data_IF_644919302860
#
_entry.id   IF_644919302860
#
_cell.length_a   1.000
_cell.length_b   1.000
_cell.length_c   1.000
_cell.angle_alpha   90.00
_cell.angle_beta   90.00
_cell.angle_gamma   90.00
#
_symmetry.space_group_name_H-M   'P 1'
#
loop_
_entity.id
_entity.type
_entity.pdbx_description
1 polymer ?
#
# COMPACT_ATOMS: atom_id res chain seq x y z
N UNK A 1 52.42 -15.99 -2.32
CA UNK A 1 51.87 -14.48 -2.19
C UNK A 1 51.54 -13.60 -1.21
N UNK A 2 52.49 -12.32 -0.97
CA UNK A 2 52.65 -11.73 0.41
C UNK A 2 51.48 -11.43 0.79
N UNK A 3 51.21 -11.24 2.10
CA UNK A 3 50.15 -11.32 2.99
C UNK A 3 49.01 -10.13 2.16
N UNK A 4 49.52 -8.98 1.36
CA UNK A 4 48.69 -7.94 1.01
C UNK A 4 47.76 -8.12 -0.19
N UNK A 5 48.96 -9.58 -0.88
CA UNK A 5 47.60 -10.02 -1.92
C UNK A 5 46.67 -10.84 -1.72
N UNK A 6 47.00 -11.54 -0.25
CA UNK A 6 46.14 -12.72 0.18
C UNK A 6 44.59 -11.84 0.09
N UNK A 7 44.63 -10.20 1.11
CA UNK A 7 43.75 -9.58 1.48
C UNK A 7 42.82 -9.50 0.88
N UNK A 8 43.75 -8.49 -0.82
CA UNK A 8 42.99 -8.15 -1.98
C UNK A 8 42.31 -9.16 -2.36
N UNK A 9 42.56 -10.15 -2.52
CA UNK A 9 41.93 -11.79 -3.26
C UNK A 9 40.62 -11.97 -1.82
N UNK A 10 40.81 -12.10 -0.58
CA UNK A 10 39.91 -12.06 -0.34
C UNK A 10 38.42 -10.82 -0.66
N UNK A 11 38.93 -9.46 -0.17
CA UNK A 11 37.96 -8.33 -0.46
C UNK A 11 37.34 -8.04 -1.85
N UNK A 12 37.97 -8.96 -3.15
CA UNK A 12 37.54 -9.11 -4.57
C UNK A 12 36.11 -10.05 -4.14
N UNK A 13 36.27 -11.08 -3.79
CA UNK A 13 35.49 -12.20 -3.45
C UNK A 13 34.25 -11.80 -2.60
N UNK A 14 34.22 -11.06 -1.43
CA UNK A 14 33.18 -10.56 -0.90
C UNK A 14 32.72 -9.59 -1.84
N UNK A 15 33.45 -8.85 -2.43
CA UNK A 15 32.82 -7.62 -3.45
C UNK A 15 31.66 -8.32 -4.50
N UNK A 16 32.17 -9.33 -5.15
CA UNK A 16 31.88 -10.43 -5.81
C UNK A 16 30.33 -11.14 -5.08
N UNK A 17 30.73 -11.58 -3.90
CA UNK A 17 29.37 -12.22 -3.48
C UNK A 17 28.41 -11.23 -3.40
N UNK A 18 28.77 -9.78 -3.10
CA UNK A 18 27.92 -8.77 -2.65
C UNK A 18 26.52 -7.97 -3.83
N UNK A 19 27.93 -8.29 -4.98
CA UNK A 19 27.08 -7.81 -6.58
C UNK A 19 25.97 -8.78 -6.55
N UNK A 20 26.19 -10.51 -6.73
CA UNK A 20 25.96 -11.32 -7.31
C UNK A 20 24.30 -11.52 -6.12
N UNK A 21 24.81 -11.31 -5.14
CA UNK A 21 23.57 -11.17 -3.92
C UNK A 21 22.49 -9.91 -4.29
N UNK A 22 22.64 -8.86 -4.78
CA UNK A 22 22.20 -7.47 -4.97
C UNK A 22 21.48 -7.89 -6.83
N UNK A 23 22.46 -8.53 -7.43
CA UNK A 23 21.70 -9.08 -9.11
C UNK A 23 20.74 -10.00 -8.63
N UNK A 24 20.98 -10.72 -7.96
CA UNK A 24 19.42 -12.05 -7.55
C UNK A 24 18.26 -11.11 -6.41
N UNK A 25 18.98 -10.50 -5.58
CA UNK A 25 17.54 -10.02 -5.42
C UNK A 25 16.76 -8.78 -5.81
N UNK A 26 17.44 -8.26 -7.30
CA UNK A 26 17.12 -7.44 -7.54
C UNK A 26 15.76 -7.82 -8.97
N UNK A 27 16.54 -9.47 -9.87
CA UNK A 27 15.78 -10.32 -10.31
C UNK A 27 14.39 -10.74 -9.66
N UNK A 28 14.18 -10.92 -8.71
CA UNK A 28 13.51 -11.43 -7.56
C UNK A 28 11.89 -9.81 -7.46
N UNK A 29 12.52 -8.95 -7.88
CA UNK A 29 10.96 -7.81 -7.64
C UNK A 29 10.06 -8.11 -8.46
N UNK A 30 8.76 -8.07 -7.49
CA UNK A 30 6.97 -8.19 -8.28
C UNK A 30 6.70 -7.21 -8.52
N UNK A 31 5.85 -7.40 -9.29
CA UNK A 31 5.25 -6.36 -9.63
C UNK A 31 3.44 -7.06 -9.87
N UNK A 32 2.59 -6.76 -9.24
CA UNK A 32 0.98 -6.94 -9.53
C UNK A 32 0.17 -6.28 -9.58
N UNK A 33 -0.86 -5.99 -11.37
CA UNK A 33 -1.24 -5.61 -11.55
C UNK A 33 -2.73 -5.65 -10.72
N UNK A 34 -3.43 -4.33 -9.90
CA UNK A 34 -4.67 -4.32 -9.22
C UNK A 34 -5.82 -3.98 -10.19
N UNK A 35 -7.15 -4.79 -10.52
CA UNK A 35 -8.15 -4.01 -11.12
C UNK A 35 -9.40 -4.64 -10.01
N UNK A 36 -9.34 -3.84 -9.19
CA UNK A 36 -10.95 -4.54 -7.94
C UNK A 36 -11.61 -3.20 -8.09
N UNK A 37 -12.94 -3.83 -7.74
CA UNK A 37 -14.14 -2.96 -7.78
C UNK A 37 -14.92 -3.16 -6.58
N UNK A 38 -15.56 -2.51 -5.93
CA UNK A 38 -16.07 -2.32 -4.24
C UNK A 38 -17.74 -1.55 -4.59
N UNK A 39 -18.57 -2.48 -5.62
CA UNK A 39 -19.65 -2.01 -5.31
C UNK A 39 -20.40 -1.72 -4.15
N UNK A 40 -21.37 -0.67 -3.80
CA UNK A 40 -21.90 -0.10 -2.54
C UNK A 40 -21.68 -0.03 -1.50
N UNK A 41 -20.40 0.38 -1.57
CA UNK A 41 -19.36 0.85 -0.28
C UNK A 41 -20.13 1.87 0.72
N UNK A 42 -20.39 1.66 2.19
CA UNK A 42 -20.86 2.68 2.87
C UNK A 42 -20.41 3.64 3.59
N UNK A 43 -21.13 4.96 3.28
CA UNK A 43 -19.77 6.21 3.52
C UNK A 43 -20.78 6.02 4.96
N UNK A 44 -19.97 6.62 6.31
CA UNK A 44 -20.30 6.87 7.30
C UNK A 44 -19.57 8.31 7.54
N UNK A 45 -20.34 8.81 8.31
CA UNK A 45 -20.49 10.19 8.91
C UNK A 45 -20.67 10.53 10.03
N UNK A 46 -19.88 10.42 10.92
CA UNK A 46 -19.59 10.70 12.45
C UNK A 46 -20.32 9.16 13.21
N UNK A 47 -21.40 8.91 12.73
CA UNK A 47 -22.03 7.31 13.09
C UNK A 47 -23.44 6.80 12.35
N UNK A 48 -23.00 7.61 11.32
CA UNK A 48 -24.64 7.43 10.29
C UNK A 48 -24.05 6.85 9.37
N UNK A 49 -24.64 6.22 8.42
CA UNK A 49 -24.86 5.91 7.32
C UNK A 49 -25.38 6.65 6.29
N UNK A 50 -24.58 7.40 5.64
CA UNK A 50 -24.60 8.90 4.96
C UNK A 50 -25.36 8.50 3.36
N UNK A 51 -24.71 7.88 2.70
CA UNK A 51 -24.95 7.22 1.44
C UNK A 51 -24.10 5.72 1.21
N UNK A 52 -24.02 5.34 -0.15
CA UNK A 52 -23.50 4.21 -0.63
C UNK A 52 -22.59 4.74 -1.84
N UNK A 53 -21.19 4.33 -2.11
CA UNK A 53 -20.91 4.66 -3.69
C UNK A 53 -19.84 3.54 -4.07
N UNK A 54 -19.76 3.52 -5.63
CA UNK A 54 -19.21 2.20 -5.71
C UNK A 54 -17.44 3.03 -6.30
N UNK A 55 -16.30 2.12 -5.86
CA UNK A 55 -15.07 2.47 -5.48
C UNK A 55 -14.40 1.46 -6.86
N UNK A 56 -13.71 2.14 -7.59
CA UNK A 56 -12.70 1.25 -8.71
C UNK A 56 -11.56 1.97 -8.59
N UNK A 57 -10.59 0.43 -8.16
CA UNK A 57 -9.20 0.58 -8.31
C UNK A 57 -8.38 0.30 -9.48
N UNK A 58 -7.42 0.76 -10.47
CA UNK A 58 -6.77 0.18 -11.16
C UNK A 58 -5.36 0.54 -10.71
N UNK A 59 -4.61 -0.45 -10.50
CA UNK A 59 -2.98 0.03 -10.56
C UNK A 59 -1.99 -0.89 -10.33
N UNK A 60 -1.07 -0.76 -9.69
CA UNK A 60 0.24 -1.84 -9.63
C UNK A 60 0.99 -1.84 -8.26
N UNK A 61 1.01 -2.74 -7.72
CA UNK A 61 1.60 -2.98 -6.00
C UNK A 61 2.86 -3.43 -6.84
N UNK A 62 4.04 -2.91 -6.67
CA UNK A 62 5.32 -2.63 -7.25
C UNK A 62 6.85 -3.50 -5.83
N UNK A 63 7.32 -4.04 -6.11
CA UNK A 63 8.60 -4.06 -5.20
C UNK A 63 9.64 -3.01 -5.15
N UNK A 64 9.91 -2.02 -4.19
CA UNK A 64 10.66 -0.84 -4.40
C UNK A 64 12.07 -1.52 -4.54
N UNK A 65 12.56 -1.04 -3.15
CA UNK A 65 13.60 -1.06 -2.35
C UNK A 65 14.28 -2.26 -1.38
N UNK A 66 15.09 -3.05 -1.18
CA UNK A 66 15.06 -3.61 -0.34
C UNK A 66 15.52 -3.59 1.08
N UNK A 67 14.69 -3.98 1.87
CA UNK A 67 15.33 -3.77 3.36
C UNK A 67 15.39 -4.91 3.65
N UNK A 68 17.34 -4.56 4.03
CA UNK A 68 17.89 -5.38 4.92
C UNK A 68 17.93 -5.96 5.89
N UNK A 69 17.22 -4.99 6.83
CA UNK A 69 16.88 -5.53 7.91
C UNK A 69 15.76 -6.62 8.45
N UNK A 70 14.49 -6.31 7.10
CA UNK A 70 13.83 -7.24 7.67
C UNK A 70 13.57 -8.39 6.61
N UNK A 71 14.98 -8.18 5.36
CA UNK A 71 15.28 -9.47 4.39
C UNK A 71 13.95 -9.28 3.55
N UNK A 72 13.24 -8.18 3.12
CA UNK A 72 12.11 -8.43 2.40
C UNK A 72 11.98 -6.59 1.79
N UNK A 73 11.48 -6.74 0.41
CA UNK A 73 11.03 -5.52 0.13
C UNK A 73 10.22 -4.89 0.09
N UNK A 74 10.46 -3.37 0.45
CA UNK A 74 9.24 -2.30 0.52
C UNK A 74 8.51 -2.75 -0.99
N UNK A 75 7.53 -2.41 -0.73
CA UNK A 75 6.11 -2.54 -1.36
C UNK A 75 5.67 -0.62 -1.72
N UNK A 76 4.47 -0.67 -3.14
CA UNK A 76 4.59 0.56 -2.98
C UNK A 76 3.08 0.44 -4.23
N UNK A 77 1.96 0.69 -3.60
CA UNK A 77 0.76 1.00 -4.52
C UNK A 77 1.03 2.41 -5.21
N UNK A 78 0.79 2.26 -7.23
CA UNK A 78 0.81 3.37 -7.40
C UNK A 78 -0.55 2.85 -8.33
N UNK A 79 -1.09 3.88 -8.51
CA UNK A 79 -2.38 3.81 -9.46
C UNK A 79 -3.90 4.89 -9.09
N UNK A 80 -4.88 4.52 -9.57
CA UNK A 80 -6.13 5.39 -9.32
C UNK A 80 -7.08 4.94 -9.03
N UNK A 81 -7.80 5.99 -8.06
CA UNK A 81 -8.93 5.24 -7.08
C UNK A 81 -10.20 6.05 -8.03
N UNK A 82 -11.40 6.06 -8.22
CA UNK A 82 -12.33 6.29 -8.62
C UNK A 82 -13.20 5.93 -7.29
N UNK A 83 -13.92 7.53 -7.14
CA UNK A 83 -14.85 7.06 -6.28
C UNK A 83 -16.27 7.70 -6.56
N UNK A 84 -17.80 6.59 -7.24
CA UNK A 84 -17.97 7.32 -8.01
C UNK A 84 -17.66 8.03 -9.56
N UNK A 85 -18.08 8.84 -9.86
CA UNK A 85 -17.30 9.61 -10.85
C UNK A 85 -16.22 10.50 -11.17
N UNK A 86 -15.97 10.57 -9.59
CA UNK A 86 -14.62 11.39 -9.44
C UNK A 86 -13.12 10.22 -9.30
N UNK A 87 -11.90 10.74 -9.81
CA UNK A 87 -10.81 10.23 -9.92
C UNK A 87 -9.99 10.54 -9.22
N UNK A 88 -9.19 9.84 -8.40
CA UNK A 88 -7.61 10.34 -7.39
C UNK A 88 -6.66 9.41 -7.39
N UNK A 89 -5.45 10.08 -7.40
CA UNK A 89 -4.38 9.51 -8.15
C UNK A 89 -3.55 8.65 -5.92
N UNK A 90 -3.53 7.41 -6.20
CA UNK A 90 -2.90 7.13 -4.89
C UNK A 90 -1.74 7.44 -4.80
N UNK A 91 -0.97 8.31 -4.17
CA UNK A 91 0.37 9.00 -3.74
C UNK A 91 0.82 8.13 -2.29
N UNK A 92 2.02 8.27 -2.02
CA UNK A 92 2.70 8.20 -0.75
C UNK A 92 2.38 7.39 0.21
N UNK A 93 1.70 5.76 -0.85
CA UNK A 93 1.62 4.79 0.04
C UNK A 93 2.66 3.42 0.08
N UNK A 94 2.48 2.86 1.03
CA UNK A 94 3.30 2.00 1.60
C UNK A 94 2.57 0.49 2.15
N UNK A 95 3.30 -0.39 2.03
CA UNK A 95 2.41 -1.91 2.25
C UNK A 95 3.40 -1.83 3.99
N UNK A 96 2.27 -1.92 5.47
CA UNK A 96 3.04 -2.40 6.56
C UNK A 96 3.51 -3.77 6.93
N UNK A 97 3.91 -4.26 8.19
CA UNK A 97 4.22 -5.58 8.19
C UNK A 97 3.63 -6.23 8.10
N UNK A 98 1.66 -6.14 8.41
CA UNK A 98 0.83 -6.57 8.22
C UNK A 98 0.55 -6.89 7.17
N UNK A 99 0.74 -6.26 6.26
CA UNK A 99 0.62 -6.55 4.87
C UNK A 99 -0.94 -5.28 4.53
N UNK A 100 -0.87 -4.82 5.36
CA UNK A 100 -1.99 -3.77 5.01
C UNK A 100 -1.62 -2.73 4.14
N UNK A 101 -2.07 -2.08 2.85
CA UNK A 101 -1.39 -1.32 1.97
C UNK A 101 -2.08 -0.29 2.39
N UNK A 102 -1.33 1.12 2.67
CA UNK A 102 -1.78 2.38 3.18
C UNK A 102 -1.45 3.70 2.30
N UNK A 103 -2.30 4.96 2.23
CA UNK A 103 -1.52 5.84 1.37
C UNK A 103 -2.53 7.03 1.49
N UNK A 104 -2.01 7.81 0.77
CA UNK A 104 -2.87 8.77 0.11
C UNK A 104 -3.60 8.96 -0.99
N UNK A 105 -5.11 9.62 -1.18
CA UNK A 105 -5.34 9.85 -2.70
C UNK A 105 -5.46 11.43 -2.39
N UNK A 106 -5.21 11.89 -3.57
CA UNK A 106 -5.13 13.43 -4.28
C UNK A 106 -6.00 13.46 -5.92
N UNK A 107 -6.14 14.51 -5.79
CA UNK A 107 -6.70 14.81 -6.92
C UNK A 107 -6.08 15.06 -8.44
N UNK A 108 -4.81 15.56 -8.08
CA UNK A 108 -3.53 16.08 -8.68
C UNK A 108 -2.51 14.78 -8.92
N UNK A 109 -1.82 14.55 -9.75
CA UNK A 109 -0.58 13.76 -9.99
C UNK A 109 0.38 14.52 -8.78
N UNK A 110 1.44 13.74 -8.28
CA UNK A 110 2.43 14.03 -7.19
C UNK A 110 1.84 15.21 -5.90
N UNK A 111 0.64 15.84 -6.04
CA UNK A 111 0.45 16.07 -5.02
C UNK A 111 0.25 15.36 -3.65
N UNK A 112 0.96 16.19 -2.03
CA UNK A 112 1.03 15.26 -1.09
C UNK A 112 0.04 15.58 -0.18
N UNK A 113 -0.65 16.45 -0.22
CA UNK A 113 -1.63 17.31 0.35
C UNK A 113 -2.87 16.72 0.28
N UNK A 114 -3.22 15.63 1.13
CA UNK A 114 -4.10 14.48 1.13
C UNK A 114 -6.05 14.74 0.92
N UNK A 115 -6.36 14.76 -0.11
CA UNK A 115 -8.09 14.64 -0.52
C UNK A 115 -8.37 13.67 0.41
N UNK A 116 -7.71 12.14 0.78
CA UNK A 116 -8.14 11.32 1.64
C UNK A 116 -7.04 10.29 2.01
N UNK A 117 -7.31 9.56 2.96
CA UNK A 117 -6.51 8.46 3.23
C UNK A 117 -7.08 7.43 3.07
N UNK A 118 -6.51 6.02 2.39
CA UNK A 118 -6.93 4.85 1.74
C UNK A 118 -5.75 4.35 2.60
N UNK A 119 -6.51 2.78 2.82
CA UNK A 119 -6.06 1.45 3.21
C UNK A 119 -6.86 0.55 3.02
N UNK A 120 -5.90 -0.40 2.76
CA UNK A 120 -6.33 -2.18 2.35
C UNK A 120 -6.03 -3.00 2.75
N UNK A 121 -7.16 -3.67 3.21
CA UNK A 121 -6.79 -5.20 3.49
C UNK A 121 -5.03 -6.21 2.44
N UNK A 122 -4.52 -7.01 3.67
CA UNK A 122 -3.40 -7.80 2.87
C UNK A 122 -3.79 -8.50 1.59
N UNK A 123 -4.95 -9.29 1.55
CA UNK A 123 -5.65 -9.44 0.60
C UNK A 123 -6.66 -9.01 -0.95
N UNK A 124 -6.48 -7.60 -1.04
CA UNK A 124 -7.13 -6.77 -1.72
C UNK A 124 -8.35 -7.15 -1.31
N UNK A 125 -9.55 -7.47 -0.82
CA UNK A 125 -10.82 -7.39 -0.77
C UNK A 125 -11.15 -6.85 0.22
N UNK A 126 -10.55 -5.72 0.90
CA UNK A 126 -11.82 -4.78 1.74
C UNK A 126 -10.82 -3.45 1.36
N UNK A 127 -11.75 -2.39 1.38
CA UNK A 127 -11.10 -0.95 1.27
C UNK A 127 -11.58 -0.09 2.83
N UNK A 128 -10.55 1.00 2.74
CA UNK A 128 -11.29 2.14 3.67
C UNK A 128 -10.57 3.41 3.21
N UNK A 129 -11.30 4.09 2.94
CA UNK A 129 -11.40 5.51 2.23
C UNK A 129 -11.50 6.56 3.67
N UNK A 130 -10.89 7.71 4.42
CA UNK A 130 -11.28 8.44 5.36
C UNK A 130 -10.68 9.53 5.02
N UNK A 131 -11.42 10.24 6.48
CA UNK A 131 -10.76 11.86 6.46
C UNK A 131 -11.62 12.21 7.36
N UNK A 132 -10.91 12.31 8.29
CA UNK A 132 -11.49 13.04 10.30
C UNK A 132 -12.94 11.54 10.64
N UNK A 133 -13.89 12.29 10.58
CA UNK A 133 -14.89 11.77 10.64
C UNK A 133 -15.96 10.97 9.77
N UNK A 134 -15.30 11.41 8.61
CA UNK A 134 -15.78 10.35 6.94
C UNK A 134 -14.97 9.28 6.81
N UNK A 135 -15.96 8.26 6.67
CA UNK A 135 -15.34 6.95 5.90
C UNK A 135 -16.25 6.37 5.01
N UNK A 136 -15.59 5.45 3.88
CA UNK A 136 -16.02 4.95 3.19
C UNK A 136 -15.25 3.19 2.94
N UNK A 137 -16.63 2.18 3.57
CA UNK A 137 -15.69 1.07 3.80
C UNK A 137 -16.71 0.16 2.91
N UNK A 138 -15.63 -1.23 2.28
CA UNK A 138 -16.16 -1.91 1.51
C UNK A 138 -15.42 -2.70 1.78
N UNK A 139 -15.96 -4.11 1.24
CA UNK A 139 -17.42 -4.87 1.27
C UNK A 139 -18.23 -4.34 2.68
N UNK A 140 -19.28 -3.44 3.21
CA UNK A 140 -20.16 -3.51 3.86
C UNK A 140 -21.12 -3.76 3.30
N UNK A 141 -22.38 -4.55 3.92
CA UNK A 141 -23.88 -4.23 4.54
C UNK A 141 -24.93 -3.44 5.29
N UNK A 142 -23.91 -3.18 6.67
CA UNK A 142 -24.23 -2.44 7.74
C UNK A 142 -23.07 -0.95 8.16
N UNK A 143 -23.90 -0.63 9.05
CA UNK A 143 -22.23 0.50 9.98
C UNK A 143 -21.55 -0.82 10.66
N UNK A 144 -22.12 -1.62 11.41
CA UNK A 144 -21.39 -1.82 12.31
C UNK A 144 -20.49 -2.73 11.33
N UNK A 145 -20.60 -3.40 10.34
CA UNK A 145 -19.50 -3.77 9.19
C UNK A 145 -18.67 -2.64 8.72
N UNK A 146 -19.00 -1.84 8.38
CA UNK A 146 -18.04 -0.57 8.01
C UNK A 146 -16.97 -0.30 8.89
N UNK A 147 -17.56 -0.16 10.52
CA UNK A 147 -17.01 0.47 10.92
C UNK A 147 -16.05 -0.47 11.76
N UNK A 148 -16.23 -2.06 11.86
CA UNK A 148 -15.47 -2.84 11.61
C UNK A 148 -14.44 -3.18 10.92
N UNK A 149 -14.29 -2.84 9.70
CA UNK A 149 -13.42 -2.71 8.52
C UNK A 149 -12.37 -1.74 8.98
N UNK A 150 -13.53 -0.42 9.07
CA UNK A 150 -12.07 1.14 9.35
C UNK A 150 -11.55 0.41 10.69
N UNK A 151 -11.23 -0.20 11.63
CA UNK A 151 -11.02 -0.24 12.82
C UNK A 151 -9.88 -1.66 12.52
N UNK A 152 -10.26 -2.70 11.45
CA UNK A 152 -9.50 -3.92 11.23
C UNK A 152 -8.20 -3.30 10.40
N UNK A 153 -8.31 -2.58 9.36
CA UNK A 153 -7.56 -2.06 8.35
C UNK A 153 -6.64 -1.03 8.86
N UNK A 154 -7.78 0.24 9.68
CA UNK A 154 -6.74 1.30 9.72
C UNK A 154 -6.35 1.19 11.21
N UNK A 155 -6.36 0.97 12.30
CA UNK A 155 -5.85 0.64 13.67
C UNK A 155 -5.56 2.08 14.23
N UNK A 156 -6.62 2.94 14.08
CA UNK A 156 -6.59 4.31 14.30
C UNK A 156 -8.00 4.28 14.91
N UNK A 157 -7.86 4.39 16.40
CA UNK A 157 -9.10 4.89 17.37
C UNK A 157 -10.02 6.09 17.29
N UNK A 158 -10.91 5.80 16.49
CA UNK A 158 -12.46 6.80 16.60
C UNK A 158 -12.70 7.41 17.44
N UNK A 159 -12.43 8.99 17.84
CA UNK A 159 -12.27 9.62 19.10
C UNK A 159 -14.13 10.29 19.06
#
# INVERSE_FOLDING_TARGET
>A
MKMKNKIIVVILILISIFICFNLYINSHKKVTNIDKYFKNSIVVEGNAVVNHVDIKINGTLSDTHFIYRYLKYSKELKGTVSIEDKKYYVTASSVTKDGVVQGILTKEKNELISDYEISFSKDLDEICIYKGNYIISGPAKSLDEAINIYKTIVDIPIN
#
